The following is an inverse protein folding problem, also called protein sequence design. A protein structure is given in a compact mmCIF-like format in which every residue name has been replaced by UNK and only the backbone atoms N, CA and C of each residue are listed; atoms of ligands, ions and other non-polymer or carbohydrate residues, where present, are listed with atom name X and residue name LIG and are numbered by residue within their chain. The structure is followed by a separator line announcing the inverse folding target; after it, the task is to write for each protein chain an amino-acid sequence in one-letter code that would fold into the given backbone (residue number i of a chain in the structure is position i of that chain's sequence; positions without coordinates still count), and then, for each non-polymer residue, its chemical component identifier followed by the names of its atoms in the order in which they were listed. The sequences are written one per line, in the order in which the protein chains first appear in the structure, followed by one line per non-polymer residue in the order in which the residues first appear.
data_IF_831676840786
#
_entry.id   IF_831676840786
#
_cell.length_a   1.000
_cell.length_b   1.000
_cell.length_c   1.000
_cell.angle_alpha   90.00
_cell.angle_beta   90.00
_cell.angle_gamma   90.00
#
_symmetry.space_group_name_H-M   'P 1'
#
loop_
_entity.id
_entity.type
_entity.pdbx_description
1 polymer ?
#
# COMPACT_ATOMS: atom_id res chain seq x y z
N UNK A 1 -15.61 -5.43 -11.79
CA UNK A 1 -14.05 -5.71 -11.25
C UNK A 1 -13.11 -6.39 -11.26
N UNK A 2 -12.00 -6.24 -11.43
CA UNK A 2 -10.87 -6.82 -11.34
C UNK A 2 -9.86 -6.52 -10.09
N UNK A 3 -9.33 -7.66 -9.97
CA UNK A 3 -7.99 -7.12 -8.90
C UNK A 3 -6.34 -7.70 -9.74
N UNK A 4 -5.58 -5.92 -9.69
CA UNK A 4 -4.19 -6.61 -10.55
C UNK A 4 -3.50 -5.81 -9.58
N UNK A 5 -1.79 -5.85 -9.73
CA UNK A 5 -0.88 -5.37 -8.88
C UNK A 5 -0.85 -3.99 -9.83
N UNK A 6 -0.37 -3.05 -8.80
CA UNK A 6 -0.37 -1.63 -8.85
C UNK A 6 0.79 -1.65 -9.84
N UNK A 7 0.27 -0.12 -10.75
CA UNK A 7 1.33 0.13 -11.64
C UNK A 7 1.96 1.90 -10.97
N UNK A 8 2.94 2.36 -11.04
CA UNK A 8 3.64 3.26 -10.48
C UNK A 8 2.39 4.72 -11.07
N UNK A 9 1.93 4.31 -12.05
CA UNK A 9 0.91 5.26 -12.22
C UNK A 9 -0.38 5.23 -11.28
N UNK A 10 -1.00 4.61 -10.48
CA UNK A 10 -2.12 4.49 -9.92
C UNK A 10 -1.73 4.89 -8.68
N UNK A 11 -0.56 5.41 -8.13
CA UNK A 11 0.04 5.70 -6.83
C UNK A 11 -0.87 7.39 -6.53
N UNK A 12 -0.72 7.73 -7.47
CA UNK A 12 -2.08 9.10 -6.91
C UNK A 12 -2.89 8.87 -6.72
N UNK A 13 -4.04 7.57 -7.75
CA UNK A 13 -5.26 7.44 -6.71
C UNK A 13 -5.06 6.63 -5.29
N UNK A 14 -4.32 5.85 -5.59
CA UNK A 14 -4.07 5.53 -4.24
C UNK A 14 -3.69 6.05 -2.74
N UNK A 15 -2.95 7.19 -2.81
CA UNK A 15 -2.61 8.56 -1.80
C UNK A 15 -3.91 8.81 -1.68
N UNK A 16 -4.71 9.32 -2.70
CA UNK A 16 -6.26 9.68 -2.85
C UNK A 16 -6.95 9.09 -1.73
N UNK A 17 -7.19 7.64 -2.46
CA UNK A 17 -7.95 7.03 -1.56
C UNK A 17 -7.48 6.73 -0.26
N UNK A 18 -6.85 6.56 0.20
CA UNK A 18 -5.76 6.47 1.69
C UNK A 18 -6.46 7.74 2.27
N UNK A 19 -6.20 9.18 2.04
CA UNK A 19 -6.64 10.37 1.88
C UNK A 19 -7.96 10.46 2.74
N UNK A 20 -9.06 9.54 1.71
CA UNK A 20 -10.30 9.76 2.19
C UNK A 20 -10.45 8.68 2.89
N UNK A 21 -10.25 7.25 3.24
CA UNK A 21 -10.69 6.45 4.30
C UNK A 21 -9.75 6.72 5.41
N UNK A 22 -9.04 7.40 5.76
CA UNK A 22 -8.54 7.64 7.07
C UNK A 22 -8.13 8.70 7.45
N UNK A 23 -8.71 9.13 8.86
CA UNK A 23 -8.22 10.66 9.38
C UNK A 23 -6.91 10.98 9.53
N UNK A 24 -6.47 11.94 8.68
CA UNK A 24 -5.03 12.70 8.92
C UNK A 24 -3.88 12.29 9.86
N UNK A 25 -4.52 11.89 11.39
CA UNK A 25 -3.86 10.91 12.17
C UNK A 25 -3.36 9.35 11.95
N UNK A 26 -4.18 8.72 10.98
CA UNK A 26 -4.06 7.62 10.75
C UNK A 26 -3.30 7.33 9.21
N UNK A 27 -3.84 8.31 8.13
CA UNK A 27 -3.31 8.22 6.77
C UNK A 27 -2.01 8.17 6.47
N UNK A 28 -1.58 7.57 5.86
CA UNK A 28 -0.22 7.12 5.49
C UNK A 28 0.04 8.15 4.78
N UNK A 29 1.44 9.10 4.68
CA UNK A 29 1.74 10.38 3.67
C UNK A 29 2.15 9.64 2.61
N UNK A 30 2.24 11.00 1.76
CA UNK A 30 2.44 10.82 0.28
C UNK A 30 3.89 10.10 0.25
N UNK A 31 4.58 10.99 1.05
CA UNK A 31 6.49 10.26 0.99
C UNK A 31 6.25 8.54 1.60
N UNK A 32 5.11 8.49 2.75
CA UNK A 32 5.53 7.26 2.94
C UNK A 32 4.58 5.99 2.15
N UNK A 33 3.82 6.36 1.54
CA UNK A 33 3.02 5.59 0.50
C UNK A 33 3.79 5.46 -0.93
N UNK A 34 4.72 6.13 -0.92
CA UNK A 34 5.55 5.82 -2.26
C UNK A 34 7.25 5.23 -1.86
N UNK A 35 7.56 5.38 -0.60
CA UNK A 35 8.81 4.40 0.11
C UNK A 35 8.08 3.06 0.22
N UNK A 36 7.05 3.28 0.51
CA UNK A 36 6.31 1.51 0.35
C UNK A 36 6.30 1.07 -0.87
N UNK A 37 5.71 1.78 -1.80
CA UNK A 37 5.50 1.48 -3.09
C UNK A 37 7.05 1.12 -3.52
N UNK A 38 7.95 1.81 -3.29
CA UNK A 38 9.71 1.54 -3.81
C UNK A 38 10.04 0.73 -3.14
N UNK A 39 9.76 0.37 -2.26
CA UNK A 39 10.03 -1.07 -1.17
C UNK A 39 9.77 -2.38 -1.16
N UNK A 40 8.17 -2.66 -1.40
CA UNK A 40 7.31 -3.81 -1.89
C UNK A 40 6.84 -3.26 -2.61
N UNK A 41 6.34 -2.74 -3.48
CA UNK A 41 5.76 -2.86 -4.69
C UNK A 41 4.72 -4.06 -5.26
N UNK A 42 5.40 -4.82 -5.47
CA UNK A 42 5.45 -5.75 -6.01
C UNK A 42 3.65 -7.04 -4.64
N UNK A 43 3.74 -6.41 -3.49
CA UNK A 43 2.74 -6.64 -2.35
C UNK A 43 1.57 -5.64 -2.45
N UNK A 44 1.84 -4.52 -3.74
CA UNK A 44 0.40 -3.67 -3.68
C UNK A 44 -0.64 -3.96 -4.82
N UNK A 45 -2.17 -4.49 -4.43
CA UNK A 45 -2.69 -4.80 -5.36
C UNK A 45 -3.74 -3.65 -5.15
N UNK A 46 -4.41 -3.26 -6.19
CA UNK A 46 -5.48 -2.16 -6.82
C UNK A 46 -6.65 -3.33 -6.60
N UNK A 47 -8.11 -2.98 -6.33
CA UNK A 47 -9.36 -3.34 -7.44
C UNK A 47 -9.52 -2.46 -8.11
N UNK A 48 -10.31 -2.67 -9.50
CA UNK A 48 -10.43 -1.73 -10.74
C UNK A 48 -11.91 -2.25 -10.73
N UNK A 49 -12.93 -0.90 -10.96
CA UNK A 49 -13.93 -0.70 -11.39
C UNK A 49 -14.58 0.28 -12.03
N UNK A 50 -15.25 -0.74 -13.35
CA UNK A 50 -15.35 1.16 -14.18
C UNK A 50 -14.27 1.74 -14.46
N UNK A 51 -13.14 1.24 -14.84
CA UNK A 51 -11.72 1.70 -14.92
C UNK A 51 -11.19 2.64 -14.13
N UNK A 52 -11.77 2.25 -13.18
CA UNK A 52 -11.25 3.45 -11.46
C UNK A 52 -11.00 2.62 -10.73
N UNK A 53 -10.10 3.08 -9.84
CA UNK A 53 -9.56 2.41 -9.05
C UNK A 53 -10.25 2.70 -7.68
N UNK A 54 -10.95 1.53 -7.14
CA UNK A 54 -11.94 1.75 -6.02
C UNK A 54 -11.22 1.26 -4.46
N UNK A 55 -10.09 0.87 -4.46
CA UNK A 55 -9.70 -0.18 -3.11
C UNK A 55 -7.97 -0.36 -3.21
N UNK A 56 -7.33 -0.64 -2.60
CA UNK A 56 -5.96 -1.08 -2.78
C UNK A 56 -5.77 -1.31 -1.03
N UNK A 57 -4.56 -2.93 -1.40
CA UNK A 57 -3.85 -3.10 -0.12
C UNK A 57 -2.54 -3.40 -0.69
N UNK A 58 -1.71 -3.30 0.69
CA UNK A 58 0.17 -3.34 0.52
C UNK A 58 0.31 -3.65 1.77
N UNK A 59 1.23 -4.26 2.37
CA UNK A 59 1.67 -4.94 2.97
C UNK A 59 3.41 -5.23 2.68
N UNK A 60 4.36 -5.37 4.06
CA UNK A 60 5.74 -5.78 4.04
C UNK A 60 5.32 -7.47 3.86
N UNK A 61 6.18 -8.23 3.39
CA UNK A 61 6.20 -9.66 3.69
C UNK A 61 7.71 -9.81 4.93
N UNK A 62 6.94 -10.72 6.10
CA UNK A 62 8.03 -11.13 6.83
C UNK A 62 7.99 -12.27 7.44
N UNK A 63 9.06 -13.13 8.05
CA UNK A 63 9.04 -14.33 8.39
C UNK A 63 8.60 -13.97 9.81
N UNK A 64 8.25 -13.20 10.61
CA UNK A 64 7.18 -13.16 11.91
C UNK A 64 6.31 -14.01 11.64
N UNK A 65 5.30 -14.84 12.21
CA UNK A 65 4.06 -15.42 12.54
C UNK A 65 3.12 -14.02 12.82
N UNK A 66 3.49 -13.08 13.36
CA UNK A 66 2.64 -11.88 13.70
C UNK A 66 3.01 -10.85 12.62
N UNK A 67 1.93 -9.64 13.41
CA UNK A 67 2.33 -8.44 12.51
C UNK A 67 2.31 -7.41 13.33
N UNK A 68 3.94 -7.14 14.15
CA UNK A 68 3.97 -6.49 15.15
C UNK A 68 3.69 -4.78 14.37
N UNK A 69 3.81 -3.67 14.87
CA UNK A 69 3.73 -2.12 14.67
C UNK A 69 4.50 -1.44 13.86
N UNK A 70 5.73 -2.08 14.18
CA UNK A 70 7.04 -1.71 13.08
C UNK A 70 6.66 -2.00 11.60
N UNK A 71 6.22 -2.88 11.29
CA UNK A 71 6.17 -3.15 10.31
C UNK A 71 4.89 -2.47 9.57
N UNK A 72 4.01 -1.45 9.77
CA UNK A 72 3.58 -0.61 9.22
C UNK A 72 4.47 0.84 8.94
N UNK A 73 5.61 0.80 9.52
CA UNK A 73 6.23 2.30 9.64
C UNK A 73 7.40 1.87 9.19
N UNK A 74 8.09 0.47 9.19
CA UNK A 74 9.55 0.42 8.75
C UNK A 74 9.82 -0.33 7.86
N UNK A 75 9.89 0.27 6.34
CA UNK A 75 10.09 -0.48 5.30
C UNK A 75 11.03 -1.74 4.92
N UNK A 76 12.13 -1.09 5.67
CA UNK A 76 13.21 -1.90 5.83
C UNK A 76 12.78 -3.24 6.36
N UNK A 77 11.95 -4.06 7.17
CA UNK A 77 11.51 -4.83 7.30
C UNK A 77 10.75 -5.41 6.38
N UNK A 78 10.96 -5.54 5.35
CA UNK A 78 10.07 -6.29 4.27
C UNK A 78 11.30 -7.33 4.01
N UNK A 79 10.75 -8.30 3.88
CA UNK A 79 11.80 -9.76 3.44
C UNK A 79 10.92 -10.29 2.42
N UNK A 80 11.16 -10.24 1.59
CA UNK A 80 9.84 -11.20 -0.13
C UNK A 80 11.17 -12.51 0.29
N UNK A 81 11.37 -13.39 1.08
CA UNK A 81 12.69 -14.37 1.16
C UNK A 81 12.28 -15.22 2.26
#
# INVERSE_FOLDING_TARGET
MEIRLAHKDDLKEIIKIESICFPPSEAASKEVMKERFKAFGENFLVAVEDEKIVGFINGCTTAKACLPDKLYNDVTLHNPK
#
